data_IF_607747762027
#
_entry.id   IF_607747762027
#
_cell.length_a   1.000
_cell.length_b   1.000
_cell.length_c   1.000
_cell.angle_alpha   90.00
_cell.angle_beta   90.00
_cell.angle_gamma   90.00
#
_symmetry.space_group_name_H-M   'P 1'
#
loop_
_entity.id
_entity.type
_entity.pdbx_description
1 polymer ?
#
# COMPACT_ATOMS: atom_id res chain seq x y z
N UNK A 1 27.41 2.89 -11.07
CA UNK A 1 27.05 4.10 -10.42
C UNK A 1 25.83 5.01 -10.38
N UNK A 2 24.38 4.33 -10.35
CA UNK A 2 23.42 5.25 -10.51
C UNK A 2 23.13 6.53 -9.41
N UNK A 3 23.42 7.86 -9.57
CA UNK A 3 23.31 8.81 -8.72
C UNK A 3 21.77 9.20 -9.45
N UNK A 4 21.07 8.67 -8.51
CA UNK A 4 19.73 8.83 -7.92
C UNK A 4 20.12 10.41 -6.86
N UNK A 5 19.36 11.20 -7.62
CA UNK A 5 20.04 12.86 -6.98
C UNK A 5 18.91 12.76 -5.92
N UNK A 6 19.48 12.63 -4.51
CA UNK A 6 19.13 12.88 -3.45
C UNK A 6 18.65 14.05 -2.90
N UNK A 7 17.10 14.45 -3.41
CA UNK A 7 16.25 15.50 -3.38
C UNK A 7 16.26 15.96 -1.63
N UNK A 8 17.49 16.95 -1.73
CA UNK A 8 17.31 17.44 -0.21
C UNK A 8 16.29 18.41 -0.06
N UNK A 9 15.31 18.69 0.36
CA UNK A 9 14.38 19.69 0.76
C UNK A 9 13.47 19.23 2.27
N UNK A 10 14.16 19.92 3.58
CA UNK A 10 13.56 19.78 4.95
C UNK A 10 12.21 20.07 5.06
N UNK A 11 11.18 19.41 4.65
CA UNK A 11 9.91 19.43 5.15
C UNK A 11 8.93 18.57 4.62
N UNK A 12 8.12 18.02 6.14
CA UNK A 12 7.53 17.17 6.14
C UNK A 12 6.93 15.95 5.18
N UNK A 13 7.07 15.53 4.44
CA UNK A 13 6.75 14.77 3.61
C UNK A 13 7.76 13.55 3.00
N UNK A 14 7.39 12.82 4.26
CA UNK A 14 7.92 11.42 4.18
C UNK A 14 7.42 10.16 3.40
N UNK A 15 6.23 10.48 2.81
CA UNK A 15 5.49 9.60 2.16
C UNK A 15 5.23 10.02 0.89
N UNK A 16 5.18 9.34 -0.04
CA UNK A 16 4.21 9.37 -1.37
C UNK A 16 3.00 9.15 -0.81
N UNK A 17 2.22 10.05 -1.57
CA UNK A 17 0.67 9.67 -1.16
C UNK A 17 -0.73 10.43 -2.05
N UNK A 18 0.12 10.65 -2.99
CA UNK A 18 -0.71 11.29 -4.43
C UNK A 18 -0.14 10.59 -5.82
N UNK A 19 -1.12 10.81 -6.82
CA UNK A 19 -0.55 10.09 -8.56
C UNK A 19 0.13 10.98 -8.65
N UNK A 20 0.54 12.22 -8.77
CA UNK A 20 1.53 13.10 -8.99
C UNK A 20 2.62 13.13 -8.40
N UNK A 21 2.90 12.30 -7.10
CA UNK A 21 3.95 12.36 -6.91
C UNK A 21 4.93 10.69 -6.71
N UNK A 22 3.77 9.87 -7.46
CA UNK A 22 4.14 8.52 -7.84
C UNK A 22 4.50 8.21 -9.28
N UNK A 23 3.98 9.14 -10.17
CA UNK A 23 4.15 9.93 -11.56
C UNK A 23 5.70 10.17 -11.55
N UNK A 24 6.42 10.65 -10.62
CA UNK A 24 7.47 10.93 -10.83
C UNK A 24 8.42 10.31 -10.75
N UNK A 25 8.00 8.98 -10.21
CA UNK A 25 8.93 7.79 -9.93
C UNK A 25 8.77 6.86 -10.94
N UNK A 26 8.22 6.39 -11.40
CA UNK A 26 7.39 5.46 -12.53
C UNK A 26 6.19 6.01 -13.26
N UNK A 27 6.32 5.31 -14.30
CA UNK A 27 5.18 5.13 -15.37
C UNK A 27 4.08 4.26 -15.05
N UNK A 28 2.53 5.00 -14.64
CA UNK A 28 1.96 3.88 -14.08
C UNK A 28 1.05 3.05 -15.29
N UNK A 29 0.85 2.24 -14.87
CA UNK A 29 -0.28 1.15 -15.57
C UNK A 29 -1.59 1.98 -15.64
N UNK A 30 -2.57 1.45 -16.70
CA UNK A 30 -3.92 1.90 -17.00
C UNK A 30 -4.81 1.26 -15.25
N UNK A 31 -4.31 -0.28 -15.27
CA UNK A 31 -4.60 -0.27 -13.83
C UNK A 31 -4.49 0.29 -12.78
N UNK A 32 -3.24 1.13 -12.34
CA UNK A 32 -2.96 1.68 -11.43
C UNK A 32 -3.91 3.17 -11.49
N UNK A 33 -3.83 3.87 -12.73
CA UNK A 33 -4.43 4.82 -13.11
C UNK A 33 -6.12 5.29 -12.95
N UNK A 34 -6.56 3.93 -13.00
CA UNK A 34 -7.83 3.46 -12.93
C UNK A 34 -8.39 3.42 -10.88
N UNK A 35 -7.29 3.06 -10.40
CA UNK A 35 -7.47 3.17 -8.75
C UNK A 35 -7.71 4.60 -8.38
N UNK A 36 -7.14 5.17 -9.05
CA UNK A 36 -6.64 6.88 -8.80
C UNK A 36 -8.47 7.47 -9.18
N UNK A 37 -8.93 7.17 -10.05
CA UNK A 37 -9.87 7.78 -10.54
C UNK A 37 -11.06 7.04 -9.77
N UNK A 38 -10.93 5.64 -9.40
CA UNK A 38 -12.18 4.63 -8.78
C UNK A 38 -12.49 5.27 -7.43
N UNK A 39 -11.34 4.85 -6.86
CA UNK A 39 -11.14 5.02 -5.10
C UNK A 39 -11.66 5.84 -4.63
N UNK A 40 -13.34 5.91 -3.95
CA UNK A 40 -13.63 6.66 -3.33
C UNK A 40 -13.58 6.95 -1.57
N UNK A 41 -12.67 6.38 -0.94
CA UNK A 41 -12.03 6.45 0.61
C UNK A 41 -12.38 5.21 1.06
N UNK A 42 -12.47 4.59 0.39
CA UNK A 42 -13.51 3.11 1.13
C UNK A 42 -12.21 2.10 1.27
N UNK A 43 -11.08 2.16 -0.09
CA UNK A 43 -10.00 0.99 0.46
C UNK A 43 -8.81 1.96 0.90
N UNK A 44 -7.78 1.03 1.44
CA UNK A 44 -6.60 1.14 2.32
C UNK A 44 -5.73 2.60 1.32
N UNK A 45 -5.23 3.55 1.90
CA UNK A 45 -4.60 4.66 1.52
C UNK A 45 -3.58 4.55 0.75
N UNK A 46 -3.23 5.16 -0.47
CA UNK A 46 -1.77 5.19 -0.37
C UNK A 46 -0.72 6.17 0.20
N UNK A 47 0.36 5.20 0.86
CA UNK A 47 1.46 6.18 1.60
C UNK A 47 2.73 4.73 1.58
N UNK A 48 3.39 5.78 0.43
CA UNK A 48 4.20 4.93 0.49
C UNK A 48 5.63 5.69 1.13
N UNK A 49 6.60 5.20 2.05
CA UNK A 49 7.42 5.77 2.56
C UNK A 49 9.13 5.90 0.74
N UNK A 50 9.45 6.93 1.03
CA UNK A 50 10.52 7.34 -0.11
C UNK A 50 11.73 6.42 -0.11
N UNK A 51 11.92 5.45 0.93
CA UNK A 51 13.02 4.59 0.77
C UNK A 51 12.42 3.31 0.56
N UNK A 52 10.87 2.70 0.45
CA UNK A 52 10.21 1.69 -0.61
C UNK A 52 10.48 2.26 -1.75
N UNK A 53 10.09 3.24 -2.11
CA UNK A 53 9.98 3.99 -3.56
C UNK A 53 11.16 3.91 -4.34
N UNK A 54 12.25 3.91 -3.56
CA UNK A 54 13.47 4.07 -4.36
C UNK A 54 13.76 2.22 -4.66
N UNK A 55 13.54 1.20 -4.36
CA UNK A 55 13.91 0.80 -4.58
C UNK A 55 13.05 -0.15 -5.23
N UNK A 56 11.98 0.30 -6.03
CA UNK A 56 11.18 0.03 -7.48
C UNK A 56 12.51 0.28 -8.34
N UNK A 57 12.77 -0.76 -9.61
CA UNK A 57 12.98 -1.18 -10.70
C UNK A 57 12.16 -0.04 -11.61
N UNK A 58 12.00 1.46 -11.97
CA UNK A 58 10.83 1.84 -12.96
C UNK A 58 10.86 1.68 -14.42
N UNK A 59 11.78 0.56 -14.94
CA UNK A 59 11.39 -0.05 -16.05
C UNK A 59 11.00 -1.53 -15.90
N UNK A 60 10.80 -2.03 -14.69
CA UNK A 60 10.38 -3.30 -14.69
C UNK A 60 8.65 -3.37 -14.09
N UNK A 61 7.48 -3.02 -14.98
CA UNK A 61 6.12 -2.82 -14.97
C UNK A 61 5.87 -4.27 -13.85
N UNK A 62 6.16 -4.82 -13.67
CA UNK A 62 5.99 -5.95 -12.61
C UNK A 62 7.32 -6.46 -11.57
N UNK A 63 7.99 -5.62 -11.19
CA UNK A 63 8.23 -5.14 -10.05
C UNK A 63 7.69 -5.47 -8.89
N UNK A 64 8.48 -6.82 -7.76
CA UNK A 64 7.73 -6.86 -6.51
C UNK A 64 7.63 -6.25 -5.82
N UNK A 65 8.56 -4.91 -5.58
CA UNK A 65 7.91 -4.27 -4.73
C UNK A 65 6.66 -2.99 -5.29
N UNK A 66 7.06 -2.90 -6.59
CA UNK A 66 5.54 -2.05 -6.96
C UNK A 66 4.61 -2.73 -6.63
N UNK A 67 4.21 -3.80 -7.26
CA UNK A 67 2.88 -5.01 -6.84
C UNK A 67 2.66 -4.80 -5.48
N UNK A 68 3.54 -4.49 -4.26
CA UNK A 68 3.14 -4.55 -3.35
C UNK A 68 2.90 -3.36 -2.22
N UNK A 69 2.74 -1.75 -3.02
CA UNK A 69 2.57 -0.86 -2.71
C UNK A 69 2.11 -0.03 -3.53
N UNK A 70 2.22 -0.23 -4.29
CA UNK A 70 1.15 0.81 -5.81
C UNK A 70 0.03 -0.06 -6.01
N UNK A 71 -0.81 0.53 -5.69
CA UNK A 71 -2.67 -0.07 -5.57
C UNK A 71 -3.11 -0.09 -7.03
N UNK A 72 -4.12 -1.18 -7.45
CA UNK A 72 -4.33 -1.49 -8.59
C UNK A 72 -5.83 -1.21 -8.34
N UNK A 73 -6.51 -1.20 -9.19
CA UNK A 73 -7.92 -1.48 -9.43
C UNK A 73 -8.85 -2.41 -9.50
N UNK A 74 -8.11 -3.16 -8.87
CA UNK A 74 -8.17 -4.96 -8.99
C UNK A 74 -8.60 -4.89 -7.26
N UNK A 75 -8.03 -4.38 -6.25
CA UNK A 75 -8.27 -4.19 -4.83
C UNK A 75 -9.29 -3.47 -4.88
N UNK A 76 -10.23 -2.58 -5.58
CA UNK A 76 -11.67 -2.16 -5.59
C UNK A 76 -12.83 -3.07 -5.52
N UNK A 77 -12.56 -4.36 -6.19
CA UNK A 77 -12.89 -5.40 -6.50
C UNK A 77 -13.39 -6.36 -4.76
N UNK A 78 -14.41 -6.12 -4.48
CA UNK A 78 -15.03 -7.48 -3.31
C UNK A 78 -15.52 -8.62 -4.29
N UNK A 79 -15.02 -9.89 -3.58
CA UNK A 79 -15.51 -11.18 -3.76
C UNK A 79 -16.74 -10.98 -2.89
N UNK A 80 -17.66 -12.27 -3.01
CA UNK A 80 -18.48 -12.63 -1.73
C UNK A 80 -18.04 -13.72 -0.82
N UNK A 81 -16.96 -14.10 -0.97
CA UNK A 81 -16.20 -14.88 -0.47
C UNK A 81 -15.48 -14.17 0.69
N UNK A 82 -15.29 -12.72 0.77
CA UNK A 82 -14.59 -11.90 1.78
C UNK A 82 -14.93 -11.87 2.75
N UNK A 83 -14.61 -11.49 3.86
CA UNK A 83 -15.13 -11.11 5.11
C UNK A 83 -14.07 -9.89 5.76
N UNK A 84 -14.82 -9.46 6.34
CA UNK A 84 -14.06 -8.00 7.21
C UNK A 84 -12.83 -9.01 8.49
N UNK A 85 -13.43 -9.55 8.54
CA UNK A 85 -12.34 -10.60 10.10
C UNK A 85 -12.51 -11.37 9.51
N UNK A 86 -11.56 -12.33 8.65
CA UNK A 86 -11.60 -13.44 8.34
C UNK A 86 -10.66 -14.56 8.90
N UNK A 87 -9.99 -14.10 9.86
CA UNK A 87 -9.71 -14.96 10.89
C UNK A 87 -9.91 -14.84 12.25
N UNK A 88 -11.54 -14.49 12.64
CA UNK A 88 -12.04 -14.29 13.55
C UNK A 88 -10.99 -13.39 14.95
N UNK A 89 -10.93 -12.85 15.22
CA UNK A 89 -9.44 -11.81 15.77
C UNK A 89 -10.97 -10.79 16.84
N UNK A 90 -12.16 -10.62 16.17
CA UNK A 90 -13.49 -9.90 17.25
C UNK A 90 -13.72 -11.06 18.19
N UNK A 91 -13.91 -12.21 17.98
CA UNK A 91 -14.43 -13.31 18.66
C UNK A 91 -13.39 -13.48 19.97
N UNK A 92 -11.90 -13.35 19.42
CA UNK A 92 -11.06 -13.99 19.88
C UNK A 92 -10.22 -12.51 20.95
N UNK A 93 -11.01 -12.01 20.81
CA UNK A 93 -10.32 -10.29 21.48
C UNK A 93 -11.11 -10.08 22.64
N UNK A 94 -10.37 -10.20 24.00
CA UNK A 94 -10.71 -10.20 25.35
C UNK A 94 -10.86 -8.61 26.01
N UNK A 95 -10.10 -8.06 24.83
CA UNK A 95 -10.08 -6.33 25.49
C UNK A 95 -9.56 -5.57 23.93
N UNK A 96 -10.09 -4.56 23.71
CA UNK A 96 -9.91 -3.81 22.55
C UNK A 96 -7.76 -4.14 22.27
N UNK A 97 -6.91 -4.42 20.75
CA UNK A 97 -6.61 -4.40 20.40
C UNK A 97 -4.93 -5.76 21.11
N UNK A 98 -5.88 -6.46 21.69
CA UNK A 98 -5.39 -8.21 22.29
C UNK A 98 -6.04 -9.17 21.68
N UNK A 99 -5.50 -9.64 20.33
CA UNK A 99 -5.86 -10.95 20.21
C UNK A 99 -5.61 -12.11 21.40
N UNK A 100 -6.50 -13.14 21.46
CA UNK A 100 -5.73 -14.00 22.60
C UNK A 100 -6.39 -15.27 22.30
N UNK A 101 -6.08 -15.96 21.14
CA UNK A 101 -7.17 -17.13 19.91
C UNK A 101 -6.09 -18.20 20.11
N UNK A 102 -4.90 -18.48 20.80
CA UNK A 102 -4.14 -20.04 21.33
C UNK A 102 -3.68 -19.68 22.93
N UNK A 103 -4.09 -21.11 23.42
CA UNK A 103 -3.91 -20.79 24.92
C UNK A 103 -2.25 -19.97 25.79
N UNK A 104 -1.14 -20.17 24.76
CA UNK A 104 0.27 -19.63 24.91
C UNK A 104 0.66 -18.78 24.38
N UNK A 105 0.13 -18.03 23.62
CA UNK A 105 0.30 -16.71 22.52
C UNK A 105 -0.74 -15.84 22.50
N UNK A 106 -0.26 -14.28 22.61
CA UNK A 106 -1.48 -13.27 22.53
C UNK A 106 -0.92 -12.86 21.08
N UNK A 107 -1.42 -12.10 20.18
CA UNK A 107 -1.36 -10.92 19.06
C UNK A 107 -1.58 -9.47 19.43
#
# INVERSE_FOLDING_TARGET
MRKIKYIKSMTNEHFIQTKEELEKIITLKEEELRWFDSNKGNSLPLRITHYYASLIDPSDENDPIRVQVVPSIDELTHLLQESNDPLCEVAHSPSSRLIHRYPNRVA
#
